data_IF_402260880100
#
_entry.id   IF_402260880100
#
_cell.length_a   1.000
_cell.length_b   1.000
_cell.length_c   1.000
_cell.angle_alpha   90.00
_cell.angle_beta   90.00
_cell.angle_gamma   90.00
#
_symmetry.space_group_name_H-M   'P 1'
#
loop_
_entity.id
_entity.type
_entity.pdbx_description
1 polymer ?
#
# COMPACT_ATOMS: atom_id res chain seq x y z
N UNK A 1 -12.45 -10.86 31.13
CA UNK A 1 -13.95 -9.41 30.91
C UNK A 1 -13.93 -9.22 29.76
N UNK A 2 -14.52 -9.07 28.80
CA UNK A 2 -15.21 -8.94 27.76
C UNK A 2 -14.72 -7.12 27.72
N UNK A 3 -13.25 -6.53 27.34
CA UNK A 3 -13.13 -4.99 27.10
C UNK A 3 -13.93 -5.12 25.77
N UNK A 4 -15.31 -4.16 25.95
CA UNK A 4 -15.86 -3.46 24.72
C UNK A 4 -14.94 -1.80 24.41
N UNK A 5 -14.80 -1.99 23.13
CA UNK A 5 -14.27 -1.18 22.56
C UNK A 5 -14.61 0.22 22.88
N UNK A 6 -13.43 1.20 23.44
CA UNK A 6 -13.02 2.01 23.80
C UNK A 6 -13.82 3.14 22.61
N UNK A 7 -14.00 4.53 23.07
CA UNK A 7 -15.00 5.54 21.90
C UNK A 7 -12.91 6.05 21.52
N UNK A 8 -11.52 6.08 22.04
CA UNK A 8 -10.54 6.02 21.45
C UNK A 8 -10.23 4.47 20.68
N UNK A 9 -10.50 3.68 20.79
CA UNK A 9 -10.13 2.45 19.98
C UNK A 9 -11.04 2.15 18.68
N UNK A 10 -12.57 3.32 18.96
CA UNK A 10 -13.31 2.95 17.81
C UNK A 10 -12.90 4.12 16.98
N UNK A 11 -12.20 5.39 17.34
CA UNK A 11 -11.35 6.39 16.34
C UNK A 11 -10.39 6.45 15.81
N UNK A 12 -9.64 5.38 16.72
CA UNK A 12 -8.04 5.06 15.92
C UNK A 12 -8.59 4.43 14.41
N UNK A 13 -9.77 3.09 14.89
CA UNK A 13 -9.75 1.89 13.60
C UNK A 13 -10.16 2.82 12.56
N UNK A 14 -11.53 4.09 12.88
CA UNK A 14 -11.81 4.90 12.14
C UNK A 14 -11.38 5.94 11.01
N UNK A 15 -9.82 6.20 11.95
CA UNK A 15 -9.18 6.73 11.59
C UNK A 15 -7.75 6.32 10.58
N UNK A 16 -7.68 5.13 10.76
CA UNK A 16 -6.93 4.20 10.21
C UNK A 16 -7.40 3.38 9.05
N UNK A 17 -8.80 3.29 9.13
CA UNK A 17 -9.64 3.39 7.59
C UNK A 17 -9.63 4.56 6.83
N UNK A 18 -10.31 5.48 7.07
CA UNK A 18 -10.03 6.75 6.80
C UNK A 18 -8.70 7.29 5.45
N UNK A 19 -7.24 6.55 6.76
CA UNK A 19 -6.38 7.11 5.81
C UNK A 19 -5.97 6.08 4.50
N UNK A 20 -6.14 4.31 5.00
CA UNK A 20 -6.13 3.46 3.78
C UNK A 20 -7.12 4.07 2.77
N UNK A 21 -8.25 4.34 3.34
CA UNK A 21 -9.15 5.02 1.56
C UNK A 21 -8.60 6.39 1.47
N UNK A 22 -7.96 7.19 1.85
CA UNK A 22 -7.29 8.31 1.40
C UNK A 22 -6.29 7.88 0.30
N UNK A 23 -5.80 7.21 0.97
CA UNK A 23 -4.59 6.72 0.26
C UNK A 23 -4.51 6.22 -1.34
N UNK A 24 -5.54 5.08 -0.59
CA UNK A 24 -6.03 4.50 -2.20
C UNK A 24 -6.45 5.25 -3.50
N UNK A 25 -7.73 6.25 -2.85
CA UNK A 25 -8.05 7.28 -3.61
C UNK A 25 -7.02 8.37 -4.16
N UNK A 26 -5.93 8.43 -3.59
CA UNK A 26 -4.42 9.54 -4.32
C UNK A 26 -4.20 8.50 -5.02
N UNK A 27 -4.07 6.99 -5.05
CA UNK A 27 -2.59 6.47 -5.91
C UNK A 27 -3.98 6.33 -7.20
N UNK A 28 -5.81 6.15 -7.47
CA UNK A 28 -6.19 6.19 -8.28
C UNK A 28 -6.46 7.29 -9.49
N UNK A 29 -6.69 8.39 -8.30
CA UNK A 29 -6.28 9.87 -8.82
C UNK A 29 -5.04 9.91 -9.67
N UNK A 30 -3.56 9.34 -8.97
CA UNK A 30 -2.57 9.66 -9.28
C UNK A 30 -2.18 9.20 -10.99
N UNK A 31 -2.73 7.69 -10.95
CA UNK A 31 -2.80 6.49 -11.61
C UNK A 31 -3.31 7.32 -12.89
N UNK A 32 -4.43 7.98 -13.09
CA UNK A 32 -5.62 8.37 -13.89
C UNK A 32 -4.93 9.51 -14.12
N UNK A 33 -4.61 10.92 -13.24
CA UNK A 33 -3.82 11.92 -14.13
C UNK A 33 -2.19 11.81 -14.59
N UNK A 34 -1.67 10.85 -14.54
CA UNK A 34 -0.30 10.66 -15.13
C UNK A 34 -0.50 9.51 -16.26
N UNK A 35 -1.77 9.06 -16.79
CA UNK A 35 -2.24 8.72 -18.16
C UNK A 35 -2.16 9.89 -19.05
N UNK A 36 -1.92 11.01 -18.89
CA UNK A 36 -2.55 12.54 -19.57
C UNK A 36 -1.24 13.08 -19.71
N UNK A 37 -1.39 14.28 -19.54
CA UNK A 37 -0.45 15.83 -19.36
C UNK A 37 0.30 15.68 -18.03
N UNK A 38 1.67 15.44 -17.91
CA UNK A 38 2.42 15.30 -16.26
C UNK A 38 1.91 16.73 -16.04
N UNK A 39 1.43 16.72 -14.50
CA UNK A 39 1.38 17.26 -14.04
C UNK A 39 2.30 17.61 -12.44
N UNK A 40 3.01 18.53 -12.39
CA UNK A 40 3.57 18.74 -11.24
C UNK A 40 3.40 18.33 -9.92
N UNK A 41 2.11 19.12 -9.45
CA UNK A 41 1.85 18.35 -8.41
C UNK A 41 1.82 16.44 -7.67
N UNK A 42 1.26 15.91 -8.77
CA UNK A 42 1.72 14.52 -8.92
C UNK A 42 2.64 13.89 -8.41
N UNK A 43 4.01 14.22 -8.83
CA UNK A 43 5.10 13.99 -8.13
C UNK A 43 5.16 14.38 -6.46
N UNK A 44 4.91 15.50 -6.33
CA UNK A 44 4.65 15.58 -4.58
C UNK A 44 3.44 15.47 -4.05
N UNK A 45 2.52 14.67 -4.39
CA UNK A 45 1.60 14.24 -4.00
C UNK A 45 1.95 12.58 -3.74
N UNK A 46 2.64 11.88 -5.12
CA UNK A 46 3.30 10.50 -4.67
C UNK A 46 4.04 10.44 -3.69
N UNK A 47 5.22 11.59 -3.47
CA UNK A 47 5.76 11.34 -2.54
C UNK A 47 5.08 11.73 -0.90
N UNK A 48 4.07 12.05 -1.01
CA UNK A 48 3.19 12.17 0.14
C UNK A 48 2.64 10.60 0.55
N UNK A 49 2.47 9.73 -0.55
CA UNK A 49 1.33 8.96 -0.56
C UNK A 49 2.59 7.62 -0.02
N UNK A 50 3.93 7.81 -0.69
CA UNK A 50 5.28 6.94 -0.10
C UNK A 50 5.70 7.33 1.58
N UNK A 51 5.18 8.50 1.33
CA UNK A 51 5.88 8.50 3.17
C UNK A 51 4.91 8.81 4.21
N UNK A 52 3.54 8.20 3.97
CA UNK A 52 2.18 7.95 4.40
C UNK A 52 2.80 6.35 4.98
N UNK A 53 2.83 5.52 3.96
CA UNK A 53 2.89 4.22 3.34
C UNK A 53 4.35 4.38 4.28
N UNK A 54 5.67 4.76 4.25
CA UNK A 54 6.64 4.64 4.90
C UNK A 54 6.18 4.40 6.90
N UNK A 55 5.61 5.77 6.77
CA UNK A 55 5.07 5.43 8.49
C UNK A 55 3.96 4.30 8.98
N UNK A 56 3.34 4.24 8.04
CA UNK A 56 2.32 2.89 8.32
C UNK A 56 3.09 1.69 8.61
N UNK A 57 3.94 1.24 7.07
CA UNK A 57 4.99 0.58 7.51
C UNK A 57 6.18 -0.04 8.63
N UNK A 58 6.35 0.98 9.23
CA UNK A 58 7.36 0.89 10.33
C UNK A 58 6.30 0.37 11.52
N UNK A 59 5.00 1.58 11.96
CA UNK A 59 3.86 0.92 12.87
C UNK A 59 3.99 -0.50 12.60
N UNK A 60 3.09 -0.58 11.29
CA UNK A 60 2.62 -2.31 10.96
C UNK A 60 4.16 -3.74 11.52
N UNK A 61 5.30 -2.95 11.27
CA UNK A 61 6.72 -4.17 11.24
C UNK A 61 6.78 -4.19 12.60
N UNK A 62 6.73 -2.79 13.40
CA UNK A 62 7.09 -3.11 14.71
C UNK A 62 6.80 -4.32 15.57
N UNK A 63 4.79 -4.05 15.28
CA UNK A 63 4.07 -4.82 16.05
C UNK A 63 4.74 -6.39 15.60
N UNK A 64 4.27 -6.55 14.33
CA UNK A 64 4.78 -8.50 14.09
C UNK A 64 6.30 -8.77 14.71
N UNK A 65 6.80 -7.76 14.78
CA UNK A 65 8.42 -7.47 15.97
C UNK A 65 8.39 -7.83 16.96
N UNK A 66 7.42 -7.16 17.73
CA UNK A 66 6.96 -7.21 19.38
C UNK A 66 6.38 -8.90 19.40
N UNK A 67 5.49 -8.69 18.76
CA UNK A 67 5.20 -10.22 18.49
C UNK A 67 5.48 -11.45 18.18
N UNK A 68 6.83 -11.58 17.11
CA UNK A 68 7.62 -12.57 17.42
C UNK A 68 8.56 -12.45 18.12
N UNK A 69 8.77 -11.27 19.15
CA UNK A 69 9.77 -11.44 20.45
C UNK A 69 8.91 -12.05 21.49
N UNK A 70 7.69 -11.41 21.62
CA UNK A 70 6.90 -12.39 22.61
C UNK A 70 6.92 -13.59 22.32
N UNK A 71 6.49 -14.39 21.22
CA UNK A 71 6.49 -15.26 21.35
C UNK A 71 7.35 -16.24 21.61
N UNK A 72 8.81 -15.89 20.95
CA UNK A 72 9.99 -16.65 21.42
C UNK A 72 10.53 -16.76 23.05
N UNK A 73 9.20 -15.99 24.02
CA UNK A 73 9.69 -15.83 25.04
C UNK A 73 8.40 -16.85 25.62
N UNK A 74 7.35 -16.96 24.75
CA UNK A 74 6.27 -17.40 25.36
C UNK A 74 5.51 -18.23 24.53
N UNK A 75 5.79 -19.39 23.88
CA UNK A 75 5.03 -20.07 22.78
C UNK A 75 4.30 -21.11 22.95
N UNK A 76 3.63 -20.98 24.53
CA UNK A 76 2.61 -21.54 24.16
C UNK A 76 1.47 -20.90 24.90
N UNK A 77 2.18 -19.28 24.70
CA UNK A 77 1.00 -18.40 24.81
C UNK A 77 -0.36 -18.10 23.60
N UNK A 78 -1.42 -17.80 24.14
CA UNK A 78 -1.66 -17.19 22.78
C UNK A 78 -1.14 -16.13 22.23
N UNK A 79 -1.67 -15.60 20.71
CA UNK A 79 -0.80 -14.81 20.30
C UNK A 79 -0.97 -13.19 21.24
N UNK A 80 -0.41 -12.52 21.19
CA UNK A 80 -0.35 -11.20 21.99
C UNK A 80 -0.09 -10.19 20.96
N UNK A 81 -0.82 -9.18 21.32
CA UNK A 81 -0.79 -7.79 20.64
C UNK A 81 0.00 -6.73 21.25
N UNK A 82 0.82 -5.88 20.95
CA UNK A 82 0.93 -4.41 21.82
C UNK A 82 -0.62 -3.50 22.28
N UNK A 83 -0.49 -2.98 23.29
CA UNK A 83 -1.35 -2.04 23.74
C UNK A 83 -2.11 -1.52 22.89
N UNK A 84 -1.33 -1.03 21.63
CA UNK A 84 -2.11 0.06 20.74
C UNK A 84 -2.64 -0.84 19.70
N UNK A 85 -1.92 -1.82 19.27
CA UNK A 85 -2.46 -3.42 18.51
C UNK A 85 -3.58 -3.83 18.62
N UNK A 86 -3.74 -3.84 19.93
CA UNK A 86 -4.75 -4.72 20.71
C UNK A 86 -6.14 -3.81 20.87
N UNK A 87 -5.99 -2.45 20.88
CA UNK A 87 -6.93 -1.18 21.30
C UNK A 87 -7.54 -1.13 19.93
N UNK A 88 -6.45 -1.41 18.63
CA UNK A 88 -7.10 -1.02 17.29
C UNK A 88 -8.03 -2.05 16.95
N UNK A 89 -7.22 -3.07 17.23
CA UNK A 89 -8.07 -4.35 16.43
C UNK A 89 -9.36 -4.59 17.92
N UNK A 90 -9.63 -4.29 18.69
CA UNK A 90 -11.28 -4.41 19.42
C UNK A 90 -12.01 -3.24 18.68
N UNK A 91 -11.07 -2.08 18.48
CA UNK A 91 -12.01 -0.68 17.67
C UNK A 91 -12.64 -1.44 16.57
N UNK A 92 -12.00 -2.12 15.70
CA UNK A 92 -12.22 -2.74 14.38
C UNK A 92 -13.10 -3.70 14.39
N UNK A 93 -13.30 -4.48 15.69
CA UNK A 93 -13.80 -5.84 16.19
C UNK A 93 -15.62 -5.25 16.61
N UNK A 94 -15.72 -4.06 16.22
CA UNK A 94 -17.23 -3.78 16.61
C UNK A 94 -18.13 -4.04 15.43
N UNK A 95 -17.45 -4.50 14.55
CA UNK A 95 -18.32 -4.98 13.44
C UNK A 95 -18.89 -6.52 13.68
N UNK A 96 -18.41 -7.32 14.81
CA UNK A 96 -18.79 -8.85 15.43
C UNK A 96 -17.90 -8.75 16.69
N UNK A 97 -18.55 -8.10 18.05
CA UNK A 97 -17.92 -8.07 19.11
C UNK A 97 -17.74 -9.21 19.73
N UNK A 98 -18.31 -10.15 18.72
CA UNK A 98 -17.91 -11.94 19.70
C UNK A 98 -16.98 -12.50 18.96
N UNK A 99 -16.44 -12.45 18.06
CA UNK A 99 -15.43 -12.71 17.11
C UNK A 99 -13.88 -11.64 17.29
N UNK A 100 -12.93 -11.90 18.65
CA UNK A 100 -12.18 -11.06 18.26
C UNK A 100 -11.19 -10.93 17.28
N UNK A 101 -11.00 -12.43 16.68
CA UNK A 101 -10.15 -12.62 15.76
C UNK A 101 -10.29 -12.01 14.15
N UNK A 102 -11.82 -11.31 14.07
CA UNK A 102 -12.28 -10.36 12.86
C UNK A 102 -12.02 -9.30 12.91
N UNK A 103 -11.80 -8.76 13.76
CA UNK A 103 -10.65 -7.08 14.40
C UNK A 103 -9.50 -7.26 13.95
N UNK A 104 -8.98 -8.58 14.35
CA UNK A 104 -7.23 -8.78 14.41
C UNK A 104 -7.31 -8.57 13.03
N UNK A 105 -8.12 -9.78 12.10
CA UNK A 105 -7.86 -10.06 10.16
C UNK A 105 -7.91 -8.55 9.88
N UNK A 106 -9.25 -7.82 10.07
CA UNK A 106 -9.23 -6.32 9.70
C UNK A 106 -8.32 -5.08 10.03
N UNK A 107 -7.90 -5.18 11.32
CA UNK A 107 -6.67 -4.53 11.00
C UNK A 107 -5.37 -4.79 10.44
N UNK A 108 -4.57 -6.11 10.47
CA UNK A 108 -3.82 -6.59 9.10
C UNK A 108 -4.15 -5.89 7.81
N UNK A 109 -5.87 -6.22 7.69
CA UNK A 109 -6.01 -5.86 6.19
C UNK A 109 -5.97 -4.12 5.87
N UNK A 110 -6.07 -3.87 6.31
CA UNK A 110 -6.10 -1.62 6.81
C UNK A 110 -4.41 -1.54 6.57
N UNK A 111 -3.75 -2.45 7.46
CA UNK A 111 -1.93 -2.05 7.48
C UNK A 111 -1.71 -2.49 6.74
N UNK A 112 -1.69 -3.52 5.82
CA UNK A 112 -1.22 -3.81 4.59
C UNK A 112 -1.91 -3.08 3.65
N UNK A 113 -3.07 -2.68 3.42
CA UNK A 113 -3.54 -1.55 2.44
C UNK A 113 -2.95 -0.31 2.50
N UNK A 114 -2.37 0.02 3.57
CA UNK A 114 -1.76 1.08 3.51
C UNK A 114 -0.06 1.11 3.04
N UNK A 115 0.16 -0.07 3.13
CA UNK A 115 1.65 -0.54 2.86
C UNK A 115 1.35 -0.60 1.38
N UNK A 116 0.53 -1.53 0.92
CA UNK A 116 0.65 -1.49 -0.71
C UNK A 116 0.38 -0.15 -1.33
N UNK A 117 -0.28 0.55 -1.16
CA UNK A 117 -0.68 2.05 -1.53
C UNK A 117 0.83 2.79 -1.36
N UNK A 118 1.66 2.57 -0.41
CA UNK A 118 2.81 3.27 -0.46
C UNK A 118 3.93 2.73 -1.35
N UNK A 119 3.77 1.20 -1.56
CA UNK A 119 4.65 0.55 -2.79
C UNK A 119 3.88 1.46 -4.02
N UNK A 120 2.99 1.17 -4.50
CA UNK A 120 2.28 1.76 -5.17
C UNK A 120 2.66 3.34 -5.88
N UNK A 121 2.82 3.85 -4.84
CA UNK A 121 3.30 5.13 -4.49
C UNK A 121 4.80 5.46 -5.27
N UNK A 122 5.63 4.63 -4.86
CA UNK A 122 6.72 4.38 -5.72
C UNK A 122 7.00 4.25 -7.17
N UNK A 123 6.18 3.09 -7.50
CA UNK A 123 5.45 2.66 -8.83
C UNK A 123 5.31 3.88 -9.76
N UNK A 124 4.43 4.75 -9.35
CA UNK A 124 3.87 5.73 -9.67
C UNK A 124 4.75 7.11 -10.03
N UNK A 125 5.70 7.13 -9.14
CA UNK A 125 6.61 8.12 -8.76
C UNK A 125 7.78 7.72 -10.04
N UNK A 126 8.16 6.44 -10.34
CA UNK A 126 9.06 6.36 -11.08
C UNK A 126 8.58 5.50 -12.82
N UNK A 127 7.00 6.41 -13.08
CA UNK A 127 6.70 5.64 -14.10
C UNK A 127 7.25 5.99 -15.15
N UNK A 128 7.69 7.59 -15.35
CA UNK A 128 8.31 8.07 -16.48
C UNK A 128 9.95 7.42 -16.60
N UNK A 129 10.46 6.94 -15.71
CA UNK A 129 12.20 6.21 -15.27
C UNK A 129 11.93 4.44 -15.87
N UNK A 130 11.72 4.45 -16.96
CA UNK A 130 11.35 2.96 -17.21
C UNK A 130 12.28 2.03 -16.61
N UNK A 131 13.74 2.39 -16.58
CA UNK A 131 15.00 1.43 -16.18
C UNK A 131 15.19 1.91 -14.55
N UNK A 132 14.23 2.49 -14.01
CA UNK A 132 14.86 2.58 -12.52
C UNK A 132 14.81 1.08 -11.69
N UNK A 133 16.21 1.07 -11.26
CA UNK A 133 16.08 -0.02 -9.79
C UNK A 133 14.87 0.45 -9.25
N UNK A 134 14.41 1.17 -8.67
CA UNK A 134 13.79 1.93 -7.66
C UNK A 134 12.01 1.25 -8.01
N UNK A 135 11.70 1.36 -9.37
CA UNK A 135 10.69 1.14 -9.87
C UNK A 135 10.27 -0.63 -10.09
N UNK A 136 11.76 -1.48 -10.55
CA UNK A 136 12.14 -3.14 -10.26
C UNK A 136 11.53 -3.47 -9.04
N UNK A 137 12.19 -2.67 -8.28
CA UNK A 137 11.49 -3.39 -6.76
C UNK A 137 10.55 -2.64 -6.07
N UNK A 138 10.14 -2.08 -6.39
CA UNK A 138 8.29 -1.44 -5.76
C UNK A 138 7.70 -2.43 -6.26
N UNK A 139 7.96 -2.91 -7.90
CA UNK A 139 6.73 -3.86 -9.01
C UNK A 139 6.59 -5.23 -7.94
N UNK A 140 7.94 -5.21 -7.84
CA UNK A 140 8.29 -6.56 -6.72
C UNK A 140 7.45 -6.65 -5.50
N UNK A 141 7.44 -6.09 -4.59
CA UNK A 141 7.00 -5.28 -3.49
C UNK A 141 5.42 -5.13 -3.64
N UNK A 142 4.62 -4.90 -4.96
CA UNK A 142 3.14 -4.59 -5.20
C UNK A 142 3.11 -6.02 -4.91
N UNK A 143 3.63 -7.19 -5.73
CA UNK A 143 3.18 -8.24 -5.82
C UNK A 143 3.27 -9.29 -4.83
N UNK A 144 4.18 -9.25 -3.94
CA UNK A 144 4.50 -9.68 -2.70
C UNK A 144 3.20 -9.10 -1.71
N UNK A 145 3.40 -8.22 -1.48
CA UNK A 145 2.52 -7.85 -0.88
C UNK A 145 1.14 -7.45 -1.11
N UNK A 146 0.87 -7.54 -2.38
CA UNK A 146 -0.48 -8.17 -2.55
C UNK A 146 -0.79 -9.46 -2.94
N UNK A 147 -0.17 -9.80 -2.78
CA UNK A 147 -0.28 -11.84 -2.08
C UNK A 147 -0.66 -11.81 -0.74
N UNK A 148 0.19 -11.57 0.27
CA UNK A 148 -0.63 -11.56 1.08
C UNK A 148 -1.68 -10.46 2.03
N UNK A 149 -1.60 -8.96 0.98
CA UNK A 149 -3.13 -8.80 1.40
C UNK A 149 -3.83 -9.27 0.93
N UNK A 150 -4.29 -10.28 -0.15
CA UNK A 150 -5.41 -11.01 -0.72
C UNK A 150 -5.65 -11.89 0.30
N UNK A 151 -4.22 -12.45 0.69
CA UNK A 151 -4.45 -13.81 2.06
C UNK A 151 -5.61 -12.85 3.39
N UNK A 152 -4.95 -11.67 3.99
CA UNK A 152 -5.95 -11.18 4.86
C UNK A 152 -7.27 -10.81 4.15
N UNK A 153 -7.33 -10.60 3.07
CA UNK A 153 -8.81 -10.52 2.61
C UNK A 153 -9.88 -11.95 2.76
N UNK A 154 -9.02 -13.05 2.16
CA UNK A 154 -9.91 -14.40 2.85
C UNK A 154 -9.75 -14.88 3.85
N UNK A 155 -8.81 -14.67 4.53
CA UNK A 155 -8.97 -14.60 6.41
C UNK A 155 -9.77 -13.90 6.60
N UNK A 156 -9.88 -12.53 6.44
CA UNK A 156 -11.14 -11.45 7.20
C UNK A 156 -12.34 -12.22 6.42
N UNK A 157 -12.65 -11.98 5.25
CA UNK A 157 -13.96 -13.22 5.00
C UNK A 157 -14.49 -14.08 5.27
N UNK A 158 -13.37 -14.97 5.75
CA UNK A 158 -13.66 -16.45 6.24
C UNK A 158 -14.10 -16.60 7.22
N UNK A 159 -13.98 -15.56 8.18
CA UNK A 159 -14.14 -15.09 9.94
C UNK A 159 -15.21 -14.39 9.68
N UNK A 160 -15.12 -13.78 9.30
CA UNK A 160 -16.41 -12.66 9.05
C UNK A 160 -17.94 -13.79 8.50
N UNK A 161 -17.79 -14.80 7.75
CA UNK A 161 -18.70 -15.76 7.28
C UNK A 161 -19.25 -16.48 8.26
N UNK A 162 -18.35 -16.40 9.87
CA UNK A 162 -18.47 -17.87 10.65
C UNK A 162 -17.33 -18.73 11.04
N UNK A 163 -16.60 -19.13 9.48
CA UNK A 163 -15.79 -19.99 9.35
C UNK A 163 -14.31 -19.69 10.19
N UNK A 164 -13.81 -20.76 10.24
CA UNK A 164 -12.53 -20.68 10.83
C UNK A 164 -11.72 -19.84 9.39
N UNK A 165 -10.40 -19.28 10.22
CA UNK A 165 -9.83 -18.29 8.55
C UNK A 165 -8.58 -19.59 8.27
N UNK A 166 -8.95 -19.08 6.86
CA UNK A 166 -8.45 -19.70 5.78
C UNK A 166 -7.33 -19.11 4.89
N UNK A 167 -6.08 -19.39 4.76
CA UNK A 167 -5.18 -18.48 3.76
C UNK A 167 -3.68 -19.46 4.20
N UNK A 168 -2.88 -18.65 3.46
CA UNK A 168 -1.20 -19.54 3.77
C UNK A 168 -0.76 -19.87 5.39
N UNK A 169 -1.28 -19.15 6.23
CA UNK A 169 -0.71 -18.76 7.40
C UNK A 169 -1.52 -19.49 8.16
N UNK A 170 -2.87 -20.35 7.85
CA UNK A 170 -3.66 -21.35 8.13
C UNK A 170 -3.27 -22.69 7.36
N UNK A 171 -2.43 -23.10 6.96
CA UNK A 171 -2.44 -24.14 5.60
C UNK A 171 -3.92 -24.40 5.22
N UNK A 172 -4.53 -23.14 4.81
CA UNK A 172 -6.20 -22.93 4.29
C UNK A 172 -7.12 -23.92 5.63
N UNK A 173 -6.41 -23.48 6.35
CA UNK A 173 -7.74 -23.77 7.55
C UNK A 173 -7.61 -25.58 7.87
N UNK A 174 -6.20 -25.97 7.97
CA UNK A 174 -6.13 -27.44 7.86
C UNK A 174 -5.63 -27.24 9.39
N UNK A 175 -4.93 -26.43 10.02
CA UNK A 175 -3.88 -26.39 11.08
C UNK A 175 -5.24 -26.32 12.59
N UNK A 176 -5.07 -27.42 13.34
CA UNK A 176 -6.50 -26.97 14.71
C UNK A 176 -5.99 -25.67 15.79
N UNK A 177 -6.72 -24.82 16.05
CA UNK A 177 -6.75 -24.23 17.10
C UNK A 177 -5.49 -24.66 18.02
N UNK A 178 -4.47 -23.65 17.99
CA UNK A 178 -3.40 -24.10 19.45
C UNK A 178 -1.96 -23.93 19.00
N UNK A 179 -1.10 -24.02 19.71
CA UNK A 179 0.08 -23.79 19.56
C UNK A 179 0.68 -23.82 18.50
N UNK A 180 0.48 -24.63 17.99
CA UNK A 180 1.15 -25.19 16.32
C UNK A 180 0.77 -23.73 15.40
N UNK A 181 -0.75 -23.80 15.44
CA UNK A 181 -1.21 -22.79 14.50
C UNK A 181 -0.95 -21.12 15.13
N UNK A 182 -0.83 -20.84 16.61
CA UNK A 182 -0.07 -19.58 16.79
C UNK A 182 1.06 -19.45 16.57
N UNK A 183 1.78 -20.28 16.48
CA UNK A 183 3.27 -20.26 16.31
C UNK A 183 3.65 -20.34 14.72
N UNK A 184 3.10 -21.17 13.59
CA UNK A 184 3.38 -20.77 12.32
C UNK A 184 2.42 -19.44 11.64
N UNK A 185 1.56 -19.13 12.19
CA UNK A 185 0.98 -17.50 12.06
C UNK A 185 1.91 -16.27 12.46
N UNK A 186 2.42 -16.58 13.69
CA UNK A 186 3.29 -15.36 14.25
C UNK A 186 4.51 -15.28 13.16
N UNK A 187 5.45 -16.56 12.76
CA UNK A 187 6.47 -16.47 12.08
C UNK A 187 5.70 -16.27 10.60
N UNK A 188 5.22 -16.78 9.73
CA UNK A 188 4.55 -16.21 8.73
C UNK A 188 4.70 -14.92 8.37
N UNK A 189 3.62 -14.21 9.53
CA UNK A 189 2.75 -12.99 9.32
C UNK A 189 5.01 -11.99 9.38
N UNK A 190 5.08 -12.64 10.79
CA UNK A 190 6.52 -11.86 10.85
C UNK A 190 7.51 -12.14 9.70
N UNK A 191 7.76 -12.89 8.76
CA UNK A 191 8.81 -13.02 7.78
C UNK A 191 8.49 -12.53 6.50
N UNK A 192 6.76 -12.15 5.92
CA UNK A 192 6.12 -11.73 5.08
C UNK A 192 5.97 -10.06 5.12
N UNK A 193 6.20 -10.25 6.73
CA UNK A 193 5.96 -8.30 6.89
C UNK A 193 7.70 -7.84 6.48
N UNK A 194 8.91 -8.24 7.01
CA UNK A 194 9.92 -8.22 7.15
C UNK A 194 11.17 -7.99 5.68
N UNK A 195 10.68 -9.52 4.64
CA UNK A 195 10.66 -8.92 3.62
C UNK A 195 10.02 -8.08 2.57
N UNK A 196 8.94 -7.80 3.05
CA UNK A 196 8.27 -6.53 2.61
C UNK A 196 9.12 -5.78 2.50
N UNK A 197 9.09 -4.93 3.75
CA UNK A 197 10.18 -3.80 4.51
C UNK A 197 11.03 -4.02 3.54
N UNK A 198 12.14 -4.82 3.77
CA UNK A 198 13.61 -4.86 3.07
C UNK A 198 12.99 -4.34 1.44
N UNK A 199 12.46 -5.05 0.84
CA UNK A 199 11.83 -4.94 -0.58
C UNK A 199 11.64 -3.33 -0.66
N UNK A 200 10.57 -2.71 0.10
CA UNK A 200 10.17 -1.62 0.26
C UNK A 200 11.54 -0.41 0.69
N UNK A 201 12.11 -0.90 1.63
CA UNK A 201 13.58 -0.22 2.33
C UNK A 201 14.78 0.20 0.40
N UNK A 202 14.69 -0.94 0.04
CA UNK A 202 15.42 -0.96 -1.22
C UNK A 202 15.06 0.00 -2.41
N UNK A 203 13.75 -0.40 -2.32
CA UNK A 203 13.08 0.69 -3.41
C UNK A 203 13.21 2.16 -3.29
N UNK A 204 13.03 2.15 -1.86
CA UNK A 204 13.20 3.59 -1.46
C UNK A 204 14.75 4.48 -1.80
N UNK A 205 15.47 3.74 -0.85
CA UNK A 205 16.93 3.84 -1.28
C UNK A 205 17.42 3.70 -3.01
N UNK A 206 17.04 3.04 -3.96
CA UNK A 206 17.11 3.93 -5.44
C UNK A 206 16.29 4.66 -5.58
N UNK A 207 15.16 5.04 -5.11
CA UNK A 207 14.69 5.75 -5.74
C UNK A 207 14.86 7.32 -5.05
N UNK A 208 15.80 6.94 -4.16
CA UNK A 208 16.93 8.52 -3.59
C UNK A 208 18.02 8.62 -4.29
N UNK A 209 18.35 7.66 -4.39
CA UNK A 209 19.72 7.35 -5.63
C UNK A 209 19.54 7.88 -6.81
N UNK A 210 18.44 7.81 -7.54
CA UNK A 210 18.02 7.79 -8.79
C UNK A 210 17.13 9.28 -8.88
N UNK A 211 16.63 10.10 -7.98
CA UNK A 211 15.90 11.38 -7.76
C UNK A 211 16.17 12.09 -9.03
N UNK A 212 17.36 12.57 -9.21
CA UNK A 212 17.56 13.42 -10.49
C UNK A 212 17.01 12.96 -11.64
N UNK A 213 17.56 11.19 -12.21
CA UNK A 213 16.67 10.75 -13.10
C UNK A 213 15.24 10.70 -12.92
N UNK A 214 14.75 10.31 -12.32
CA UNK A 214 13.66 10.45 -11.76
C UNK A 214 12.71 11.82 -12.19
N UNK A 215 13.02 13.12 -11.68
CA UNK A 215 13.15 13.92 -11.48
C UNK A 215 12.95 14.59 -13.32
N UNK A 216 13.86 14.40 -14.01
CA UNK A 216 14.38 15.20 -15.28
C UNK A 216 13.48 13.76 -16.05
N UNK A 217 12.80 12.51 -16.25
CA UNK A 217 11.90 11.89 -16.53
C UNK A 217 10.85 12.47 -16.53
N UNK A 218 10.54 13.03 -15.41
CA UNK A 218 8.97 14.01 -15.36
C UNK A 218 9.11 15.08 -16.02
N UNK A 219 10.02 16.11 -15.99
CA UNK A 219 10.53 17.25 -16.90
C UNK A 219 10.47 17.07 -18.66
N UNK A 220 11.19 16.11 -18.74
CA UNK A 220 10.80 15.48 -20.45
C UNK A 220 9.23 14.97 -20.99
N UNK A 221 8.84 14.35 -20.14
CA UNK A 221 7.49 13.87 -20.10
C UNK A 221 6.10 15.35 -19.93
N UNK A 222 6.64 16.35 -19.58
CA UNK A 222 5.65 17.66 -19.37
C UNK A 222 5.52 18.02 -20.82
N UNK A 223 4.63 18.20 -21.72
CA UNK A 223 4.61 19.26 -22.63
C UNK A 223 4.86 20.35 -22.77
N UNK A 224 6.03 20.89 -23.58
CA UNK A 224 6.16 22.06 -23.57
C UNK A 224 5.56 22.71 -23.91
N UNK A 225 5.28 24.37 -23.92
CA UNK A 225 4.10 25.64 -24.29
C UNK A 225 4.08 25.06 -25.75
N UNK A 226 2.80 24.75 -26.14
CA UNK A 226 2.43 24.48 -27.35
C UNK A 226 2.96 26.00 -28.08
N UNK A 227 4.14 25.97 -28.78
CA UNK A 227 4.54 27.38 -29.79
C UNK A 227 3.37 27.57 -30.42
N UNK A 228 2.43 28.38 -30.04
CA UNK A 228 1.51 28.47 -31.29
C UNK A 228 2.10 29.09 -32.33
N UNK A 229 2.08 28.27 -33.76
CA UNK A 229 2.61 28.83 -35.15
C UNK A 229 2.80 30.07 -35.04
N UNK A 230 3.76 30.75 -35.43
CA UNK A 230 3.88 32.12 -36.07
C UNK A 230 2.92 32.81 -36.64
N UNK A 231 1.87 33.88 -35.85
CA UNK A 231 1.06 34.32 -37.29
C UNK A 231 1.13 34.50 -38.34
N UNK A 232 3.02 34.72 -38.65
CA UNK A 232 3.03 34.52 -40.34
C UNK A 232 3.35 32.81 -41.11
N UNK A 233 3.73 31.88 -40.11
CA UNK A 233 3.24 31.10 -40.44
C UNK A 233 2.13 30.35 -40.77
N UNK A 234 1.15 30.79 -40.21
CA UNK A 234 -0.14 30.59 -40.39
C UNK A 234 -1.08 31.24 -42.10
N UNK A 235 0.11 32.31 -42.01
CA UNK A 235 -0.55 32.97 -43.29
C UNK A 235 -0.35 32.31 -44.58
N UNK A 236 1.36 31.32 -44.68
CA UNK A 236 2.17 30.93 -45.76
C UNK A 236 1.40 29.60 -46.17
N UNK A 237 0.75 28.70 -44.89
CA UNK A 237 0.06 27.83 -44.80
C UNK A 237 -1.12 27.76 -45.68
N UNK A 238 -1.73 28.58 -45.34
CA UNK A 238 -3.06 29.35 -46.09
C UNK A 238 -3.33 28.68 -47.91
N UNK A 239 -1.85 29.77 -48.31
CA UNK A 239 -1.75 30.03 -49.81
C UNK A 239 -1.34 28.59 -50.15
N UNK A 240 -0.74 27.67 -49.73
CA UNK A 240 -0.76 26.48 -50.64
C UNK A 240 -1.83 25.42 -50.68
N UNK A 241 -2.74 25.51 -49.53
CA UNK A 241 -3.89 24.77 -49.63
C UNK A 241 -5.65 25.38 -50.67
N UNK A 242 -4.86 26.35 -50.91
CA UNK A 242 -5.84 27.41 -51.83
C UNK A 242 -5.16 26.78 -53.33
N UNK A 243 -3.85 26.61 -53.48
CA UNK A 243 -3.54 26.31 -54.64
C UNK A 243 -3.81 24.94 -55.30
N UNK A 244 -4.10 24.09 -54.15
CA UNK A 244 -4.14 22.67 -54.46
C UNK A 244 -5.49 22.06 -54.89
N UNK A 245 -6.41 22.97 -54.70
CA UNK A 245 -8.00 23.31 -54.97
C UNK A 245 -8.66 23.30 -56.03
N UNK A 246 -7.76 24.08 -57.06
CA UNK A 246 -8.12 24.52 -58.22
C UNK A 246 -7.41 23.92 -59.37
N UNK A 247 -7.10 22.36 -59.59
CA UNK A 247 -6.33 21.55 -60.54
C UNK A 247 -7.16 20.66 -60.83
#
# INVERSE_FOLDING_TARGET
MEHTASVWDIAGAVAMTALAVAMWAAVAVLAYATRSRVRPWCLRASVGVVAAGVLGQIGHLQEHVAQAGYWVLNPERPPWMTPWGDALARGFGIVDPATHSLGMEILHLVGNSVFLAGLAGIVLVTRYAAGSRARRWARMGVWMQGLHGLEHLVLTVSVAIGQQAVGLSTWFGTLPAGPALWTYRVWWHFVANVVGSVIFAIALHHAWRERRLVTASWSAATPGPRVEPDPADRATSSVHLKAARTG
#
